data_IF_057315618521
#
_entry.id   IF_057315618521
#
_cell.length_a   1.000
_cell.length_b   1.000
_cell.length_c   1.000
_cell.angle_alpha   90.00
_cell.angle_beta   90.00
_cell.angle_gamma   90.00
#
_symmetry.space_group_name_H-M   'P 1'
#
loop_
_entity.id
_entity.type
_entity.pdbx_description
1 polymer ?
#
# COMPACT_ATOMS: atom_id res chain seq x y z
N UNK A 1 -10.07 10.92 -26.35
CA UNK A 1 -9.87 10.18 -25.34
C UNK A 1 -9.02 10.56 -23.70
N UNK A 2 -9.73 10.33 -22.95
CA UNK A 2 -8.95 10.70 -21.61
C UNK A 2 -8.30 9.67 -21.17
N UNK A 3 -6.72 9.81 -20.46
CA UNK A 3 -6.10 9.47 -19.72
C UNK A 3 -6.59 8.81 -18.55
N UNK A 4 -7.07 7.94 -17.80
CA UNK A 4 -7.19 7.86 -16.81
C UNK A 4 -5.61 7.64 -15.75
N UNK A 5 -5.52 8.66 -14.74
CA UNK A 5 -4.42 8.49 -14.14
C UNK A 5 -4.67 7.65 -12.81
N UNK A 6 -3.95 7.42 -12.54
CA UNK A 6 -4.16 6.46 -11.30
C UNK A 6 -2.49 6.69 -10.66
N UNK A 7 -2.97 6.45 -8.90
CA UNK A 7 -1.37 7.04 -8.16
C UNK A 7 -0.14 5.82 -8.61
N UNK A 8 -0.62 4.69 -8.78
CA UNK A 8 0.27 3.54 -9.49
C UNK A 8 0.23 3.58 -10.74
N UNK A 9 1.60 3.51 -11.20
CA UNK A 9 2.16 3.62 -12.74
C UNK A 9 1.45 2.56 -13.58
N UNK A 10 1.63 0.77 -13.05
CA UNK A 10 1.09 -0.08 -13.32
C UNK A 10 -0.42 -0.04 -13.80
N UNK A 11 -1.17 0.74 -12.98
CA UNK A 11 -2.69 0.57 -13.06
C UNK A 11 -2.64 1.52 -14.19
N UNK A 12 -2.24 2.51 -14.74
CA UNK A 12 -2.23 3.53 -15.67
C UNK A 12 -1.48 3.15 -16.82
N UNK A 13 -0.90 2.26 -17.10
CA UNK A 13 -0.60 1.13 -17.95
C UNK A 13 -1.80 0.12 -18.58
N UNK A 14 -2.11 -0.09 -17.03
CA UNK A 14 -3.12 -1.74 -17.37
C UNK A 14 -4.66 -0.96 -17.80
N UNK A 15 -4.72 0.33 -17.00
CA UNK A 15 -5.81 1.07 -17.83
C UNK A 15 -5.89 1.58 -19.21
N UNK A 16 -5.01 2.10 -19.93
CA UNK A 16 -4.36 2.57 -21.15
C UNK A 16 -4.83 1.05 -21.96
N UNK A 17 -4.11 -0.31 -21.36
CA UNK A 17 -4.67 -1.71 -22.50
C UNK A 17 -5.72 -1.90 -22.58
N UNK A 18 -6.33 -1.88 -21.31
CA UNK A 18 -8.35 -2.07 -21.23
C UNK A 18 -8.82 -1.07 -22.17
N UNK A 19 -8.73 0.25 -22.35
CA UNK A 19 -9.32 1.12 -23.44
C UNK A 19 -10.60 0.67 -23.71
N UNK A 20 -9.86 -0.24 -25.00
CA UNK A 20 -10.52 -0.97 -26.35
C UNK A 20 -11.69 -1.53 -25.52
N UNK A 21 -11.53 -2.65 -24.67
CA UNK A 21 -12.52 -3.47 -24.08
C UNK A 21 -13.38 -2.42 -23.30
N UNK A 22 -13.02 -1.39 -22.50
CA UNK A 22 -13.96 -0.55 -21.58
C UNK A 22 -14.81 -0.22 -22.97
N UNK A 23 -14.36 0.16 -23.89
CA UNK A 23 -15.01 0.91 -24.95
C UNK A 23 -16.21 0.15 -25.98
N UNK A 24 -16.19 -1.57 -25.90
CA UNK A 24 -17.03 -2.45 -26.58
C UNK A 24 -17.75 -2.88 -25.27
N UNK A 25 -17.14 -2.64 -24.19
CA UNK A 25 -18.05 -2.82 -22.64
C UNK A 25 -19.24 -1.97 -22.74
N UNK A 26 -19.17 -1.08 -22.95
CA UNK A 26 -19.96 0.37 -22.65
C UNK A 26 -21.06 -0.13 -24.01
N UNK A 27 -20.82 -0.79 -25.16
CA UNK A 27 -21.52 -0.51 -26.47
C UNK A 27 -22.55 -2.04 -26.02
N UNK A 28 -21.83 -3.27 -25.17
CA UNK A 28 -22.70 -4.38 -25.11
C UNK A 28 -23.36 -4.31 -23.72
N UNK A 29 -23.32 -3.06 -22.68
CA UNK A 29 -23.69 -3.26 -21.31
C UNK A 29 -22.92 -4.13 -19.94
N UNK A 30 -21.40 -4.02 -20.63
CA UNK A 30 -20.97 -4.97 -19.56
C UNK A 30 -20.08 -4.43 -18.59
N UNK A 31 -20.03 -4.51 -17.80
CA UNK A 31 -19.03 -4.11 -16.69
C UNK A 31 -18.18 -3.37 -16.70
N UNK A 32 -17.88 -2.15 -16.69
CA UNK A 32 -16.21 -1.42 -17.02
C UNK A 32 -15.03 -2.00 -15.84
N UNK A 33 -14.45 -2.81 -16.93
CA UNK A 33 -12.84 -3.32 -16.23
C UNK A 33 -11.99 -1.83 -15.83
N UNK A 34 -11.94 -0.87 -16.47
CA UNK A 34 -11.15 0.21 -15.53
C UNK A 34 -11.72 0.47 -14.37
N UNK A 35 -13.12 0.62 -14.24
CA UNK A 35 -13.58 1.49 -12.65
C UNK A 35 -13.41 0.06 -11.65
N UNK A 36 -13.45 -0.87 -12.06
CA UNK A 36 -12.56 -1.98 -11.41
C UNK A 36 -11.09 -2.01 -10.49
N UNK A 37 -10.39 -1.11 -11.38
CA UNK A 37 -8.93 -0.83 -11.17
C UNK A 37 -8.97 -0.30 -9.92
N UNK A 38 -9.81 0.59 -9.73
CA UNK A 38 -10.09 1.95 -8.66
C UNK A 38 -10.08 1.27 -7.23
N UNK A 39 -10.25 -0.36 -7.31
CA UNK A 39 -10.55 -0.84 -6.17
C UNK A 39 -8.61 -1.04 -5.67
N UNK A 40 -8.11 -0.87 -6.23
CA UNK A 40 -6.33 -1.27 -6.18
C UNK A 40 -5.28 -0.57 -6.42
N UNK A 41 -6.00 1.33 -6.52
CA UNK A 41 -5.43 2.64 -6.76
C UNK A 41 -4.71 2.81 -5.28
N UNK A 42 -3.70 2.63 -5.37
CA UNK A 42 -2.73 2.93 -4.16
C UNK A 42 -1.59 3.71 -4.09
N UNK A 43 -0.78 4.50 -3.36
CA UNK A 43 0.25 5.10 -3.53
C UNK A 43 1.58 4.02 -2.64
N UNK A 44 2.18 3.53 -3.01
CA UNK A 44 3.37 2.23 -2.57
C UNK A 44 4.55 3.54 -1.96
N UNK A 45 4.46 4.54 -2.90
CA UNK A 45 5.32 5.49 -2.79
C UNK A 45 5.32 6.24 -1.86
N UNK A 46 4.60 7.09 -1.46
CA UNK A 46 4.05 7.69 -0.44
C UNK A 46 3.72 7.40 0.86
N UNK A 47 3.81 5.59 1.00
CA UNK A 47 3.99 4.52 1.93
C UNK A 47 5.40 4.89 2.59
N UNK A 48 6.22 4.53 1.55
CA UNK A 48 7.17 4.22 1.16
C UNK A 48 8.38 5.78 2.12
N UNK A 49 7.76 6.56 1.60
CA UNK A 49 8.21 8.33 2.08
C UNK A 49 7.98 8.00 3.43
N UNK A 50 6.83 7.41 4.20
CA UNK A 50 6.23 8.23 5.36
C UNK A 50 6.87 7.17 6.18
N UNK A 51 7.20 5.83 5.77
CA UNK A 51 7.94 4.81 6.72
C UNK A 51 9.52 5.54 7.04
N UNK A 52 10.07 5.95 5.51
CA UNK A 52 11.51 6.50 5.56
C UNK A 52 11.22 7.32 6.28
N UNK A 53 10.44 8.41 6.68
CA UNK A 53 10.25 9.83 7.98
C UNK A 53 10.15 9.01 8.98
N UNK A 54 9.45 8.12 9.43
CA UNK A 54 9.77 7.65 10.97
C UNK A 54 10.77 7.18 11.07
N UNK A 55 11.57 6.55 10.18
CA UNK A 55 12.82 5.80 10.82
C UNK A 55 13.75 6.50 10.57
N UNK A 56 13.90 8.01 10.19
CA UNK A 56 14.57 9.11 10.49
C UNK A 56 14.25 9.74 11.52
N UNK A 57 13.09 9.52 12.62
CA UNK A 57 12.46 10.08 13.25
C UNK A 57 12.77 9.02 14.68
N UNK A 58 12.91 8.07 14.44
CA UNK A 58 13.28 6.93 15.13
C UNK A 58 15.10 6.95 15.86
N UNK A 59 15.69 8.14 14.15
CA UNK A 59 17.53 7.83 14.65
C UNK A 59 17.02 9.61 15.53
N UNK A 60 16.42 10.28 15.31
CA UNK A 60 16.09 11.10 16.11
C UNK A 60 15.94 11.11 17.49
N UNK A 61 15.25 10.33 17.98
CA UNK A 61 14.71 10.04 19.49
C UNK A 61 16.19 8.94 20.06
N UNK A 62 16.77 8.12 19.12
CA UNK A 62 18.20 7.90 18.97
C UNK A 62 19.17 8.64 20.22
N UNK A 63 19.79 9.45 19.44
CA UNK A 63 20.37 10.65 19.50
C UNK A 63 20.07 11.60 20.85
N UNK A 64 19.03 12.16 21.01
CA UNK A 64 18.07 12.26 21.96
C UNK A 64 18.14 11.48 23.12
N UNK A 65 17.88 10.08 23.65
CA UNK A 65 18.44 9.22 24.34
C UNK A 65 20.07 9.07 24.88
N UNK A 66 20.72 9.09 23.73
CA UNK A 66 22.07 9.42 23.91
C UNK A 66 22.82 10.70 24.86
N UNK A 67 22.08 12.29 24.51
CA UNK A 67 22.44 13.52 25.16
C UNK A 67 21.54 13.43 26.50
N UNK A 68 20.29 12.60 26.69
CA UNK A 68 19.95 12.87 27.70
C UNK A 68 20.99 11.73 28.89
N UNK A 69 21.21 10.41 28.36
CA UNK A 69 22.36 9.66 28.93
C UNK A 69 23.82 10.43 29.71
N UNK A 70 24.13 11.12 28.69
CA UNK A 70 25.10 11.80 28.78
C UNK A 70 24.97 13.45 29.88
N UNK A 71 23.66 13.97 30.00
CA UNK A 71 23.03 14.66 31.12
C UNK A 71 23.07 14.36 32.13
N UNK A 72 22.58 12.84 32.72
CA UNK A 72 22.79 12.16 33.39
C UNK A 72 23.78 11.58 34.21
N UNK A 73 24.76 11.21 33.34
CA UNK A 73 26.27 11.14 34.23
C UNK A 73 26.57 12.27 34.39
N UNK A 74 26.41 13.11 33.75
CA UNK A 74 26.76 14.69 34.81
C UNK A 74 26.65 15.11 35.94
N UNK A 75 24.86 14.60 36.27
CA UNK A 75 23.97 15.02 36.95
C UNK A 75 24.28 14.02 38.12
N UNK A 76 24.78 13.09 38.27
CA UNK A 76 24.65 12.02 39.39
C UNK A 76 26.13 12.45 40.22
N UNK A 77 27.33 12.75 39.48
CA UNK A 77 28.01 13.48 40.42
C UNK A 77 27.90 14.87 41.57
N UNK A 78 26.44 15.08 41.15
CA UNK A 78 25.75 16.19 42.28
C UNK A 78 25.54 16.01 43.82
N UNK A 79 25.24 15.21 44.00
CA UNK A 79 24.90 14.16 45.33
C UNK A 79 23.12 14.09 46.19
N UNK A 80 22.38 13.93 44.78
CA UNK A 80 20.91 13.39 45.20
C UNK A 80 20.69 11.72 44.65
N UNK A 81 21.02 10.88 45.20
CA UNK A 81 21.23 9.57 43.72
C UNK A 81 19.92 8.43 43.43
N UNK A 82 19.07 8.23 44.18
CA UNK A 82 18.30 7.25 44.33
C UNK A 82 17.18 7.86 43.27
N UNK A 83 16.52 8.63 43.55
CA UNK A 83 15.42 9.29 42.92
C UNK A 83 15.22 9.01 41.61
N UNK A 84 16.44 10.19 41.60
CA UNK A 84 16.69 10.66 40.28
C UNK A 84 16.91 9.77 39.25
N UNK A 85 18.00 8.29 39.90
CA UNK A 85 18.42 7.14 38.89
C UNK A 85 17.46 6.53 38.50
N UNK A 86 16.23 6.00 39.16
CA UNK A 86 14.76 5.32 39.19
C UNK A 86 14.00 6.39 38.13
N UNK A 87 14.47 7.32 38.21
CA UNK A 87 13.35 8.69 36.93
C UNK A 87 14.59 8.57 35.88
N UNK A 88 15.62 8.59 35.95
CA UNK A 88 16.24 9.05 34.62
C UNK A 88 16.08 7.65 33.93
N UNK A 89 16.37 6.23 34.66
CA UNK A 89 15.95 4.84 34.28
C UNK A 89 15.09 4.68 33.35
N UNK A 90 13.59 5.13 34.08
CA UNK A 90 12.68 5.37 33.65
C UNK A 90 12.27 5.84 32.18
N UNK A 91 13.13 6.90 32.45
CA UNK A 91 12.78 8.24 30.72
C UNK A 91 13.85 7.22 29.81
N UNK A 92 15.22 6.81 30.02
CA UNK A 92 15.80 6.67 29.21
C UNK A 92 15.30 4.98 28.40
N UNK A 93 14.37 3.91 29.37
CA UNK A 93 13.36 3.24 28.96
C UNK A 93 12.50 3.29 27.72
N UNK A 94 12.17 4.59 28.06
CA UNK A 94 10.79 5.16 27.18
C UNK A 94 11.34 5.81 26.20
N UNK A 95 12.70 6.46 26.42
CA UNK A 95 13.83 6.85 25.04
C UNK A 95 13.96 5.36 23.71
N UNK A 96 14.08 4.24 24.59
CA UNK A 96 14.93 3.07 23.84
C UNK A 96 13.19 1.94 22.89
N UNK A 97 12.14 2.21 24.03
CA UNK A 97 11.33 1.86 23.94
C UNK A 97 10.25 2.51 22.68
N UNK A 98 10.19 3.87 22.47
CA UNK A 98 10.47 5.00 21.27
C UNK A 98 10.86 4.64 19.99
N UNK A 99 11.91 4.53 20.09
CA UNK A 99 12.82 4.29 19.26
C UNK A 99 12.85 3.02 18.61
N UNK A 100 12.86 1.89 19.51
CA UNK A 100 12.20 0.64 18.46
C UNK A 100 11.11 0.32 17.81
N UNK A 101 9.74 1.06 18.90
CA UNK A 101 8.84 1.14 18.16
C UNK A 101 8.68 1.68 16.64
N UNK A 102 9.38 2.92 16.66
CA UNK A 102 9.28 3.75 15.39
C UNK A 102 10.31 2.79 14.53
N UNK A 103 11.48 2.16 14.34
CA UNK A 103 12.00 1.41 13.72
C UNK A 103 11.46 0.67 13.44
N UNK A 104 10.14 -0.14 13.96
CA UNK A 104 9.18 -1.21 13.90
C UNK A 104 8.38 -0.87 12.91
N UNK A 105 7.75 0.10 13.14
CA UNK A 105 6.98 0.90 12.31
C UNK A 105 7.55 0.88 11.24
N UNK A 106 8.31 1.56 10.67
CA UNK A 106 9.04 2.29 9.53
C UNK A 106 9.74 0.50 8.83
N UNK A 107 10.14 -0.38 9.21
CA UNK A 107 9.71 -1.62 8.79
C UNK A 107 8.96 -2.43 8.04
N UNK A 108 8.10 -2.54 8.83
CA UNK A 108 6.14 -3.00 8.77
C UNK A 108 5.69 -1.73 7.43
N UNK A 109 6.09 -0.44 7.34
CA UNK A 109 5.76 0.63 6.43
C UNK A 109 6.29 -0.04 4.94
N UNK A 110 7.51 -0.25 4.97
CA UNK A 110 8.13 -0.37 4.16
C UNK A 110 7.93 -1.52 3.44
N UNK A 111 7.57 -3.08 3.58
CA UNK A 111 6.76 -4.05 3.52
C UNK A 111 5.50 -3.82 3.21
N UNK A 112 4.45 -3.26 3.80
CA UNK A 112 3.44 -3.09 3.48
C UNK A 112 3.66 -2.05 2.06
N UNK A 113 4.16 -1.33 2.07
CA UNK A 113 4.36 -0.59 0.37
C UNK A 113 5.08 -1.48 -0.78
N UNK A 114 5.86 -2.64 -0.67
CA UNK A 114 6.19 -3.56 -1.42
C UNK A 114 5.29 -4.89 -1.70
N UNK A 115 4.52 -5.21 -0.62
CA UNK A 115 3.46 -6.04 -0.79
C UNK A 115 1.96 -5.53 -1.53
N UNK A 116 1.80 -4.19 -1.80
CA UNK A 116 0.68 -3.41 -2.29
C UNK A 116 0.97 -3.23 -4.08
N UNK A 117 2.80 -2.51 -4.11
CA UNK A 117 3.11 -2.47 -5.40
C UNK A 117 3.42 -3.67 -6.10
N UNK A 118 4.05 -4.80 -5.25
CA UNK A 118 3.95 -6.12 -6.07
C UNK A 118 2.25 -6.34 -6.24
N UNK A 119 1.10 -6.29 -5.47
CA UNK A 119 0.16 -6.44 -5.89
C UNK A 119 -0.33 -5.61 -7.01
N UNK A 120 -0.50 -4.89 -7.01
CA UNK A 120 -0.78 -3.62 -8.36
C UNK A 120 0.14 -3.88 -9.56
N UNK A 121 1.33 -3.95 -9.54
CA UNK A 121 1.99 -4.88 -10.85
C UNK A 121 1.79 -5.70 -11.09
N UNK A 122 1.35 -6.77 -10.38
CA UNK A 122 1.35 -8.35 -10.28
C UNK A 122 -0.25 -8.21 -11.30
N UNK A 123 -1.43 -8.02 -10.60
CA UNK A 123 -2.70 -7.71 -11.30
C UNK A 123 -3.00 -6.90 -12.65
N UNK A 124 -2.29 -5.91 -12.69
CA UNK A 124 -1.66 -5.08 -13.92
C UNK A 124 -1.33 -6.01 -15.00
N UNK A 125 -0.75 -7.16 -15.05
CA UNK A 125 0.11 -7.48 -15.73
C UNK A 125 -1.10 -8.71 -16.04
N UNK A 126 -1.80 -9.65 -14.98
CA UNK A 126 -3.04 -10.64 -15.53
C UNK A 126 -4.11 -9.97 -15.94
N UNK A 127 -4.43 -8.37 -15.73
CA UNK A 127 -5.28 -8.14 -16.63
C UNK A 127 -4.90 -7.21 -18.30
N UNK A 128 -3.76 -6.89 -18.62
CA UNK A 128 -3.19 -6.96 -19.73
C UNK A 128 -3.81 -8.23 -20.66
N UNK A 129 -2.64 -9.29 -19.82
CA UNK A 129 -3.26 -10.53 -20.94
C UNK A 129 -4.49 -10.94 -20.69
N UNK A 130 -5.70 -10.57 -20.32
CA UNK A 130 -6.90 -10.42 -20.43
C UNK A 130 -7.81 -9.91 -21.58
N UNK A 131 -7.21 -8.69 -21.41
CA UNK A 131 -7.24 -7.61 -22.37
C UNK A 131 -7.02 -8.01 -23.98
N UNK A 132 -5.35 -8.35 -23.94
CA UNK A 132 -4.84 -8.93 -24.92
C UNK A 132 -5.41 -10.27 -25.66
N UNK A 133 -6.00 -11.16 -25.37
CA UNK A 133 -6.71 -12.39 -25.38
C UNK A 133 -8.00 -11.89 -25.73
N UNK A 134 -8.88 -10.81 -25.06
CA UNK A 134 -9.96 -10.69 -25.73
C UNK A 134 -9.96 -9.81 -26.87
N UNK A 135 -8.59 -9.31 -27.47
CA UNK A 135 -8.73 -8.24 -28.27
C UNK A 135 -9.20 -8.05 -29.68
N UNK A 136 -9.19 -9.47 -30.74
CA UNK A 136 -10.17 -10.22 -31.39
C UNK A 136 -11.85 -9.98 -31.44
N UNK A 137 -12.05 -10.22 -30.20
CA UNK A 137 -13.77 -10.36 -29.91
C UNK A 137 -13.90 -8.34 -29.74
N UNK A 138 -13.09 -7.42 -28.87
CA UNK A 138 -13.26 -6.64 -28.84
C UNK A 138 -13.61 -5.87 -29.99
N UNK A 139 -12.55 -5.81 -31.12
CA UNK A 139 -12.43 -5.43 -32.47
C UNK A 139 -13.84 -5.66 -32.75
N UNK A 140 -13.82 -6.90 -33.10
CA UNK A 140 -15.44 -7.65 -33.82
C UNK A 140 -16.68 -6.45 -32.94
N UNK A 141 -16.61 -6.38 -31.59
CA UNK A 141 -17.52 -5.35 -30.98
C UNK A 141 -17.65 -4.01 -31.61
N UNK A 142 -16.88 -3.57 -32.10
CA UNK A 142 -16.19 -2.36 -32.10
C UNK A 142 -16.35 -1.92 -33.80
N UNK A 143 -16.26 -3.20 -34.58
CA UNK A 143 -16.69 -2.40 -35.78
C UNK A 143 -18.60 -2.96 -36.42
N UNK A 144 -19.29 -3.31 -35.02
CA UNK A 144 -20.34 -3.82 -35.04
C UNK A 144 -20.94 -4.84 -34.79
N UNK A 145 -19.99 -6.27 -35.00
CA UNK A 145 -20.53 -7.23 -34.27
C UNK A 145 -21.21 -7.40 -32.95
N UNK A 146 -22.11 -8.38 -33.23
CA UNK A 146 -23.34 -8.53 -31.92
C UNK A 146 -23.26 -9.82 -31.77
N UNK A 147 -22.96 -10.90 -32.42
CA UNK A 147 -22.87 -12.12 -32.64
C UNK A 147 -22.88 -12.52 -31.19
N UNK A 148 -23.37 -13.60 -30.46
CA UNK A 148 -23.75 -14.08 -29.38
C UNK A 148 -21.95 -14.50 -28.73
N UNK A 149 -21.20 -14.91 -29.81
CA UNK A 149 -20.09 -15.74 -29.16
C UNK A 149 -19.44 -14.49 -29.13
N UNK A 150 -19.39 -13.26 -29.77
CA UNK A 150 -18.45 -12.16 -29.22
C UNK A 150 -19.06 -11.23 -28.37
N UNK A 151 -19.79 -11.03 -28.14
CA UNK A 151 -20.34 -10.77 -26.82
C UNK A 151 -20.71 -11.28 -25.80
N UNK A 152 -20.33 -12.24 -25.62
CA UNK A 152 -20.15 -13.23 -24.18
C UNK A 152 -18.71 -13.19 -24.34
N UNK A 153 -17.43 -13.12 -25.12
CA UNK A 153 -16.24 -13.14 -24.90
C UNK A 153 -15.89 -11.71 -24.31
N UNK A 154 -16.39 -10.57 -24.57
CA UNK A 154 -15.88 -9.18 -24.13
C UNK A 154 -16.73 -9.02 -22.57
N UNK A 155 -17.94 -9.76 -22.52
CA UNK A 155 -18.61 -10.07 -21.51
C UNK A 155 -17.67 -10.66 -20.28
N UNK A 156 -17.53 -12.06 -20.73
CA UNK A 156 -16.36 -12.76 -20.16
C UNK A 156 -14.91 -12.45 -19.53
N UNK A 157 -14.62 -11.27 -20.58
CA UNK A 157 -13.38 -10.82 -20.35
C UNK A 157 -13.42 -9.77 -19.42
N UNK A 158 -14.58 -8.88 -19.22
CA UNK A 158 -14.57 -8.02 -18.30
C UNK A 158 -14.87 -8.43 -16.96
N UNK A 159 -16.05 -9.54 -17.04
CA UNK A 159 -16.17 -10.55 -15.36
C UNK A 159 -14.26 -11.14 -14.97
N UNK A 160 -14.01 -11.51 -15.52
CA UNK A 160 -12.35 -12.16 -15.54
C UNK A 160 -11.88 -11.12 -14.89
N UNK A 161 -11.46 -9.45 -15.61
CA UNK A 161 -10.66 -8.84 -14.51
C UNK A 161 -10.87 -8.29 -13.30
N UNK A 162 -12.74 -8.18 -13.27
CA UNK A 162 -13.33 -7.76 -12.07
C UNK A 162 -12.94 -9.00 -11.01
N UNK A 163 -13.37 -10.27 -11.17
CA UNK A 163 -12.52 -10.97 -10.49
C UNK A 163 -10.78 -11.50 -9.98
N UNK A 164 -10.24 -11.19 -11.14
CA UNK A 164 -9.02 -10.39 -11.09
C UNK A 164 -8.89 -9.92 -9.71
N UNK A 165 -9.14 -8.15 -9.81
CA UNK A 165 -9.45 -7.90 -8.78
C UNK A 165 -10.11 -7.73 -7.35
N UNK A 166 -11.22 -8.52 -7.46
CA UNK A 166 -12.07 -8.66 -6.11
C UNK A 166 -10.93 -9.71 -5.46
N UNK A 167 -10.35 -11.01 -6.34
CA UNK A 167 -9.41 -11.56 -5.60
C UNK A 167 -8.18 -11.07 -5.06
N UNK A 168 -7.46 -10.47 -5.08
CA UNK A 168 -6.41 -9.11 -4.88
C UNK A 168 -7.00 -8.48 -3.98
N UNK A 169 -8.23 -7.70 -4.15
CA UNK A 169 -8.82 -6.98 -2.41
C UNK A 169 -9.04 -7.68 -1.40
N UNK A 170 -9.85 -8.72 -1.58
CA UNK A 170 -9.64 -10.03 -0.67
C UNK A 170 -8.04 -10.70 -0.20
N UNK A 171 -7.27 -10.22 -0.62
CA UNK A 171 -5.94 -10.94 -0.09
C UNK A 171 -5.34 -9.54 0.83
N UNK A 172 -5.88 -8.31 0.94
CA UNK A 172 -5.40 -7.05 1.62
C UNK A 172 -5.91 -7.65 2.99
N UNK A 173 -7.02 -8.22 3.55
CA UNK A 173 -7.57 -8.34 4.69
C UNK A 173 -6.64 -8.99 5.63
N UNK A 174 -5.96 -9.63 5.26
CA UNK A 174 -4.31 -10.55 5.59
C UNK A 174 -3.43 -9.29 6.04
N UNK A 175 -2.80 -8.10 4.89
CA UNK A 175 -2.34 -7.19 5.19
C UNK A 175 -3.03 -6.13 7.00
N UNK A 176 -4.14 -6.17 6.42
CA UNK A 176 -5.08 -5.06 7.54
C UNK A 176 -4.23 -5.54 8.84
N UNK A 177 -4.42 -7.02 9.42
CA UNK A 177 -4.18 -7.68 10.57
C UNK A 177 -2.92 -6.98 10.61
N UNK A 178 -2.00 -7.25 9.92
CA UNK A 178 -0.27 -6.73 10.63
C UNK A 178 -0.64 -5.26 10.70
N UNK A 179 -1.01 -4.50 10.81
CA UNK A 179 -1.09 -3.12 11.24
C UNK A 179 -1.59 -2.92 12.35
N UNK A 180 -2.33 -4.25 12.81
CA UNK A 180 -3.65 -4.08 13.87
C UNK A 180 -1.95 -3.88 15.66
N UNK A 181 -1.18 -4.13 15.56
CA UNK A 181 -0.25 -3.73 16.87
C UNK A 181 0.56 -2.39 16.63
N UNK A 182 0.33 -1.57 15.73
CA UNK A 182 0.55 -0.42 15.46
C UNK A 182 -0.61 0.45 16.19
N UNK A 183 -1.82 0.26 16.63
CA UNK A 183 -2.80 0.96 17.15
C UNK A 183 -2.84 1.36 18.01
N UNK A 184 -1.97 0.58 18.80
CA UNK A 184 -1.67 0.75 20.37
C UNK A 184 -0.62 1.75 20.59
N UNK A 185 -0.71 2.66 21.49
CA UNK A 185 0.51 3.67 22.17
C UNK A 185 1.91 3.03 22.63
N UNK A 186 3.07 3.22 21.86
CA UNK A 186 4.25 2.52 22.03
C UNK A 186 4.55 2.88 23.52
N UNK A 187 3.91 4.03 24.35
CA UNK A 187 4.55 4.19 25.50
C UNK A 187 3.10 4.84 26.04
N UNK A 188 2.85 4.13 26.96
CA UNK A 188 1.24 4.62 28.14
C UNK A 188 2.00 6.21 29.10
N UNK A 189 2.04 7.20 28.76
CA UNK A 189 2.41 8.38 30.30
C UNK A 189 1.50 7.87 31.29
N UNK A 190 2.11 7.51 32.47
CA UNK A 190 1.68 7.21 33.69
C UNK A 190 1.11 8.64 35.02
#
# INVERSE_FOLDING_TARGET
>A
MSVELFEHPALTSAASSLASLREAAGRIGAPDPVAALRHLDCSPAAIRASASAVDAGALGVTSAQAEFRGGVERAETGGSAETFGTWADTVDGQYAAAARAAAATAALGARLAAELDELAVSASAEVCELAAAASPSTAAVLSGDRSAEVVSAVSTACASVVRVIQRRVSSLSALAAELEPLTAPAVELS
#
